data_IF_427528371998
#
_entry.id   IF_427528371998
#
_cell.length_a   1.000
_cell.length_b   1.000
_cell.length_c   1.000
_cell.angle_alpha   90.00
_cell.angle_beta   90.00
_cell.angle_gamma   90.00
#
_symmetry.space_group_name_H-M   'P 1'
#
loop_
_entity.id
_entity.type
_entity.pdbx_description
1 polymer ?
#
# COMPACT_ATOMS: atom_id res chain seq x y z
N UNK A 1 -6.06 2.38 -8.04
CA UNK A 1 -6.05 2.25 -6.32
C UNK A 1 -4.91 2.58 -5.52
N UNK A 2 -3.85 3.68 -6.66
CA UNK A 2 -2.33 3.58 -5.67
C UNK A 2 -1.95 4.68 -6.85
N UNK A 3 -0.92 5.61 -6.47
CA UNK A 3 0.07 6.55 -7.53
C UNK A 3 0.61 5.68 -8.50
N UNK A 4 1.38 4.38 -8.17
CA UNK A 4 2.14 3.46 -8.71
C UNK A 4 1.24 2.81 -9.34
N UNK A 5 -0.14 2.23 -9.20
CA UNK A 5 -1.38 1.89 -10.46
C UNK A 5 -0.96 3.28 -11.27
N UNK A 6 -1.47 4.20 -11.24
CA UNK A 6 -0.97 5.31 -12.08
C UNK A 6 -0.42 5.52 -12.84
N UNK A 7 1.03 5.88 -12.22
CA UNK A 7 2.15 5.92 -12.80
C UNK A 7 2.17 4.71 -14.11
N UNK A 8 2.31 3.51 -13.13
CA UNK A 8 2.32 1.66 -14.41
C UNK A 8 1.73 2.16 -15.41
N UNK A 9 0.24 2.17 -15.22
CA UNK A 9 -0.51 2.68 -15.81
C UNK A 9 -0.52 3.29 -17.65
N UNK A 10 -0.01 4.29 -17.15
CA UNK A 10 0.08 5.08 -18.26
C UNK A 10 1.39 5.66 -18.54
N UNK A 11 2.60 4.43 -18.06
CA UNK A 11 3.81 4.28 -18.74
C UNK A 11 3.42 2.97 -20.05
N UNK A 12 2.73 1.87 -19.41
CA UNK A 12 2.86 0.56 -19.88
C UNK A 12 2.15 1.55 -21.06
N UNK A 13 0.94 1.94 -20.81
CA UNK A 13 0.12 2.27 -22.61
C UNK A 13 0.64 3.16 -23.26
N UNK A 14 1.86 3.61 -23.05
CA UNK A 14 2.59 4.79 -23.64
C UNK A 14 3.71 3.66 -24.39
N UNK A 15 4.53 2.47 -23.40
CA UNK A 15 5.69 1.47 -23.85
C UNK A 15 4.66 0.88 -25.00
N UNK A 16 3.28 0.35 -24.82
CA UNK A 16 2.69 -0.77 -25.36
C UNK A 16 2.26 0.40 -27.02
N UNK A 17 2.24 1.54 -26.82
CA UNK A 17 1.92 2.75 -27.67
C UNK A 17 0.11 2.52 -27.94
N UNK A 18 -0.09 2.59 -26.94
CA UNK A 18 -2.07 2.59 -26.90
C UNK A 18 -2.35 3.91 -27.09
N UNK A 19 -3.30 4.54 -27.94
CA UNK A 19 -3.68 5.72 -27.92
C UNK A 19 -4.80 5.35 -26.56
N UNK A 20 -4.97 6.04 -25.25
CA UNK A 20 -6.05 6.22 -24.05
C UNK A 20 -6.57 6.99 -24.67
N UNK A 21 -8.20 6.84 -24.91
CA UNK A 21 -9.21 7.40 -25.48
C UNK A 21 -9.83 8.58 -24.38
N UNK A 22 -9.91 10.03 -24.62
CA UNK A 22 -10.28 11.22 -24.14
C UNK A 22 -11.09 11.00 -23.20
N UNK A 23 -12.32 10.48 -23.56
CA UNK A 23 -13.20 9.84 -22.43
C UNK A 23 -13.47 9.08 -21.28
N UNK A 24 -12.14 8.39 -21.21
CA UNK A 24 -11.85 7.56 -20.48
C UNK A 24 -12.28 7.76 -18.89
N UNK A 25 -13.05 7.65 -18.00
CA UNK A 25 -13.54 7.73 -16.38
C UNK A 25 -12.08 6.97 -15.71
N UNK A 26 -12.26 7.57 -14.89
CA UNK A 26 -11.43 7.31 -13.98
C UNK A 26 -11.96 7.14 -12.48
N UNK A 27 -11.71 6.04 -11.62
CA UNK A 27 -12.72 5.81 -10.87
C UNK A 27 -11.29 5.61 -8.93
N UNK A 28 -11.13 6.87 -8.61
CA UNK A 28 -9.60 6.74 -7.31
C UNK A 28 -10.11 6.17 -5.76
N UNK A 29 -9.61 5.53 -4.88
CA UNK A 29 -10.10 5.47 -3.91
C UNK A 29 -9.96 6.59 -3.01
N UNK A 30 -9.23 7.61 -3.26
CA UNK A 30 -8.96 8.80 -2.77
C UNK A 30 -8.68 10.29 -3.76
N UNK A 31 -9.10 11.25 -2.86
CA UNK A 31 -9.25 12.23 -3.69
C UNK A 31 -7.74 12.75 -4.61
N UNK A 32 -6.56 12.67 -3.33
CA UNK A 32 -5.26 12.70 -3.83
C UNK A 32 -4.39 11.94 -4.81
N UNK A 33 -5.30 10.57 -5.02
CA UNK A 33 -4.62 9.91 -6.18
C UNK A 33 -5.40 10.77 -7.70
N UNK A 34 -6.42 11.17 -7.30
CA UNK A 34 -7.61 11.56 -8.35
C UNK A 34 -6.81 12.79 -9.09
N UNK A 35 -5.90 13.55 -7.76
CA UNK A 35 -5.82 14.70 -7.88
C UNK A 35 -3.94 14.08 -8.90
N UNK A 36 -3.21 13.41 -8.49
CA UNK A 36 -2.04 12.71 -8.96
C UNK A 36 -2.26 12.55 -10.58
N UNK A 37 -3.47 11.85 -10.89
CA UNK A 37 -3.60 11.71 -12.57
C UNK A 37 -3.65 12.61 -13.36
N UNK A 38 -3.54 14.29 -12.74
CA UNK A 38 -3.22 15.44 -13.56
C UNK A 38 -2.69 15.49 -14.29
N UNK A 39 -0.83 14.24 -13.45
CA UNK A 39 0.44 14.47 -14.44
C UNK A 39 0.21 14.03 -16.00
N UNK A 40 -0.27 12.94 -16.19
CA UNK A 40 -0.73 12.41 -17.23
C UNK A 40 -2.07 12.71 -17.99
N UNK A 41 -3.41 13.01 -17.32
CA UNK A 41 -4.29 13.99 -18.66
C UNK A 41 -4.69 14.99 -18.03
N UNK A 42 -5.43 15.47 -18.42
CA UNK A 42 -5.91 17.11 -18.33
C UNK A 42 -7.29 16.28 -17.37
N UNK A 43 -7.58 17.29 -15.79
CA UNK A 43 -8.44 17.01 -14.95
C UNK A 43 -9.70 17.49 -15.38
N UNK A 44 -10.64 16.74 -15.17
CA UNK A 44 -12.23 16.93 -15.62
C UNK A 44 -13.21 16.21 -14.26
N UNK A 45 -14.30 16.96 -13.47
CA UNK A 45 -15.18 16.48 -12.65
C UNK A 45 -15.80 15.25 -13.36
N UNK A 46 -16.23 15.61 -15.04
CA UNK A 46 -16.91 13.95 -15.47
C UNK A 46 -16.32 13.08 -15.62
N UNK A 47 -15.43 12.95 -15.35
CA UNK A 47 -14.21 12.24 -16.13
C UNK A 47 -13.47 11.09 -14.63
N UNK A 48 -13.01 12.19 -13.69
CA UNK A 48 -12.35 11.67 -12.59
C UNK A 48 -13.40 12.08 -11.16
N UNK A 49 -13.57 10.46 -11.25
CA UNK A 49 -14.35 10.54 -9.80
C UNK A 49 -13.46 9.66 -8.28
N UNK A 50 -13.81 10.03 -7.50
CA UNK A 50 -13.11 9.30 -6.14
C UNK A 50 -14.05 9.04 -5.23
N UNK A 51 -13.05 8.44 -3.93
CA UNK A 51 -13.61 7.91 -2.89
C UNK A 51 -13.15 9.01 -1.67
N UNK A 52 -14.13 9.07 -0.21
CA UNK A 52 -13.37 10.08 0.44
C UNK A 52 -12.76 8.89 2.14
N UNK A 53 -13.15 7.75 1.68
CA UNK A 53 -12.38 6.50 3.14
C UNK A 53 -11.04 5.84 1.98
N UNK A 54 -10.76 6.35 1.32
CA UNK A 54 -9.54 5.49 1.26
C UNK A 54 -9.78 3.73 0.73
N UNK A 55 -10.90 3.41 0.83
CA UNK A 55 -11.85 2.47 0.63
C UNK A 55 -12.15 2.19 -0.53
N UNK A 56 -12.38 0.91 -1.53
CA UNK A 56 -13.16 0.63 -2.81
C UNK A 56 -14.36 0.75 -2.34
N UNK A 57 -15.31 0.67 -1.09
CA UNK A 57 -16.71 0.33 -0.43
C UNK A 57 -17.28 2.07 -1.13
N UNK A 58 -16.64 3.35 -1.08
CA UNK A 58 -16.95 4.37 -0.99
C UNK A 58 -16.82 5.18 -2.86
N UNK A 59 -16.63 4.20 -3.56
CA UNK A 59 -16.70 4.09 -4.93
C UNK A 59 -17.90 3.65 -5.51
N UNK A 60 -18.03 2.70 -5.00
CA UNK A 60 -19.33 1.49 -5.42
C UNK A 60 -20.73 2.24 -5.58
N UNK A 61 -21.21 3.26 -5.05
CA UNK A 61 -22.26 4.32 -5.18
C UNK A 61 -22.36 4.55 -6.25
N UNK A 62 -21.29 5.63 -7.25
CA UNK A 62 -20.78 6.40 -8.63
C UNK A 62 -20.35 5.16 -9.31
N UNK A 63 -19.36 3.93 -9.08
CA UNK A 63 -19.39 2.98 -9.85
C UNK A 63 -20.67 2.48 -10.64
N UNK A 64 -21.47 2.12 -9.53
CA UNK A 64 -22.98 1.65 -9.99
C UNK A 64 -23.79 2.63 -11.19
N UNK A 65 -23.39 3.19 -10.99
CA UNK A 65 -24.12 4.58 -11.68
C UNK A 65 -23.63 4.55 -13.10
N UNK A 66 -22.41 4.18 -13.21
CA UNK A 66 -21.86 3.95 -14.77
C UNK A 66 -21.60 2.68 -14.77
N UNK A 67 -22.53 1.57 -14.35
CA UNK A 67 -22.63 -0.17 -14.36
C UNK A 67 -22.37 -0.59 -15.59
N UNK A 68 -22.58 0.16 -16.52
CA UNK A 68 -22.61 -0.30 -18.62
C UNK A 68 -21.17 0.00 -19.01
N UNK A 69 -20.25 0.32 -17.83
CA UNK A 69 -19.18 0.54 -18.47
C UNK A 69 -18.22 -0.74 -18.16
N UNK A 70 -17.21 -0.92 -18.64
CA UNK A 70 -16.42 -2.63 -18.55
C UNK A 70 -14.91 -1.23 -17.88
N UNK A 71 -14.74 -2.04 -16.43
CA UNK A 71 -13.45 -1.24 -15.60
C UNK A 71 -12.48 -2.16 -15.87
N UNK A 72 -11.00 -1.62 -15.96
CA UNK A 72 -9.97 -1.99 -15.82
C UNK A 72 -9.02 -1.65 -14.43
N UNK A 73 -8.72 -2.46 -13.81
CA UNK A 73 -7.79 -2.85 -12.69
C UNK A 73 -6.90 -3.29 -12.46
N UNK A 74 -5.64 -1.90 -12.53
CA UNK A 74 -4.64 -2.09 -12.18
C UNK A 74 -3.85 -2.68 -10.94
N UNK A 75 -3.43 -3.60 -11.17
CA UNK A 75 -2.46 -3.85 -9.54
C UNK A 75 -1.30 -4.16 -9.70
N UNK A 76 -1.10 -4.67 -8.50
CA UNK A 76 0.51 -5.39 -8.26
C UNK A 76 0.19 -6.67 -7.89
N UNK A 77 1.58 -7.46 -8.89
CA UNK A 77 1.62 -9.03 -8.51
C UNK A 77 1.30 -9.36 -6.59
N UNK A 78 1.38 -8.51 -5.93
CA UNK A 78 0.78 -8.68 -4.43
C UNK A 78 -0.50 -8.08 -4.11
N UNK A 79 -1.61 -8.97 -4.65
CA UNK A 79 -2.85 -7.93 -4.30
C UNK A 79 -3.71 -8.98 -3.01
N UNK A 80 -5.33 -8.42 -3.06
CA UNK A 80 -6.06 -9.27 -2.47
C UNK A 80 -7.20 -9.51 -3.46
N UNK A 81 -8.09 -10.22 -3.31
CA UNK A 81 -9.22 -10.70 -4.24
C UNK A 81 -10.60 -9.69 -3.51
N UNK A 82 -10.16 -9.06 -2.39
CA UNK A 82 -11.05 -8.50 -1.37
C UNK A 82 -11.73 -7.54 -2.59
N UNK A 83 -10.99 -6.70 -3.25
CA UNK A 83 -11.93 -5.70 -4.73
C UNK A 83 -12.31 -6.47 -5.78
N UNK A 84 -11.99 -7.66 -5.97
CA UNK A 84 -12.60 -8.58 -7.18
C UNK A 84 -14.18 -9.09 -6.82
N UNK A 85 -13.93 -9.66 -5.52
CA UNK A 85 -14.96 -9.82 -5.12
C UNK A 85 -16.13 -8.78 -4.65
N UNK A 86 -15.72 -7.49 -4.54
CA UNK A 86 -16.43 -6.28 -4.30
C UNK A 86 -17.00 -6.49 -5.56
N UNK A 87 -16.44 -6.15 -6.55
CA UNK A 87 -16.92 -5.27 -8.09
C UNK A 87 -18.10 -6.41 -8.83
N UNK A 88 -17.64 -7.91 -8.40
CA UNK A 88 -18.49 -9.03 -8.58
C UNK A 88 -19.88 -8.88 -7.68
N UNK A 89 -19.93 -8.41 -6.51
CA UNK A 89 -21.40 -8.67 -5.89
C UNK A 89 -22.03 -7.72 -6.11
N UNK A 90 -21.13 -6.53 -6.94
CA UNK A 90 -22.31 -5.35 -7.19
C UNK A 90 -22.53 -5.32 -8.89
N UNK A 91 -22.03 -6.82 -9.21
CA UNK A 91 -22.46 -6.67 -10.63
C UNK A 91 -21.86 -5.80 -11.87
N UNK A 92 -20.35 -5.04 -11.68
CA UNK A 92 -19.55 -4.46 -11.75
C UNK A 92 -18.66 -4.93 -13.05
N UNK A 93 -18.67 -5.16 -14.34
CA UNK A 93 -18.00 -5.71 -15.21
C UNK A 93 -16.44 -5.43 -15.26
N UNK A 94 -16.21 -6.19 -14.90
CA UNK A 94 -14.10 -5.56 -14.47
C UNK A 94 -13.13 -6.79 -14.81
N UNK A 95 -11.98 -6.25 -15.99
CA UNK A 95 -10.96 -6.86 -15.84
C UNK A 95 -9.59 -6.47 -14.64
N UNK A 96 -9.37 -7.15 -14.30
CA UNK A 96 -7.85 -7.25 -13.54
C UNK A 96 -6.70 -7.10 -14.37
N UNK A 97 -5.75 -6.36 -14.30
CA UNK A 97 -4.41 -6.68 -15.06
C UNK A 97 -3.02 -6.12 -13.79
N UNK A 98 -2.34 -7.11 -13.72
CA UNK A 98 -1.69 -7.43 -12.86
C UNK A 98 0.00 -6.21 -13.88
N UNK A 99 -0.11 -4.84 -13.57
CA UNK A 99 1.14 -3.88 -14.43
C UNK A 99 2.25 -3.74 -13.46
N UNK A 100 2.35 -4.07 -12.45
CA UNK A 100 3.66 -3.84 -11.41
C UNK A 100 3.97 -4.82 -10.88
N UNK A 101 4.79 -5.56 -10.57
CA UNK A 101 5.27 -6.48 -9.25
C UNK A 101 6.49 -5.44 -7.98
N UNK A 102 5.87 -6.02 -7.00
CA UNK A 102 6.59 -5.31 -6.02
C UNK A 102 7.76 -6.54 -5.54
N UNK A 103 8.50 -5.86 -5.47
CA UNK A 103 10.04 -6.93 -5.18
C UNK A 103 10.48 -6.39 -4.13
N UNK A 104 11.20 -6.98 -3.33
CA UNK A 104 12.36 -6.81 -2.10
C UNK A 104 13.38 -6.69 -3.28
N UNK A 105 14.08 -5.26 -2.75
CA UNK A 105 15.35 -5.05 -3.26
C UNK A 105 16.14 -6.00 -1.86
N UNK A 106 17.40 -6.62 -2.29
CA UNK A 106 18.09 -7.42 -1.36
C UNK A 106 19.04 -6.36 -0.67
N UNK A 107 19.27 -6.44 0.52
CA UNK A 107 20.96 -5.74 1.25
C UNK A 107 21.61 -6.14 0.53
N UNK A 108 22.70 -5.45 0.44
CA UNK A 108 23.78 -5.64 0.32
C UNK A 108 25.02 -6.47 1.63
N UNK A 109 25.69 -6.93 0.93
CA UNK A 109 26.99 -7.69 2.09
C UNK A 109 27.19 -6.52 2.93
N UNK A 110 27.37 -5.20 2.09
CA UNK A 110 27.97 -4.35 3.34
C UNK A 110 26.87 -3.81 4.33
N UNK A 111 25.03 -3.62 3.74
CA UNK A 111 24.67 -3.28 4.50
C UNK A 111 23.92 -4.63 5.57
N UNK A 112 24.28 -5.08 5.15
CA UNK A 112 24.19 -6.53 6.66
C UNK A 112 25.31 -6.39 7.14
N UNK A 113 26.42 -6.39 6.77
CA UNK A 113 27.37 -6.06 7.93
C UNK A 113 27.67 -5.07 9.12
N UNK A 114 27.06 -3.96 8.37
CA UNK A 114 26.35 -2.93 9.02
C UNK A 114 24.85 -2.50 9.51
N UNK A 115 24.57 -3.32 9.87
CA UNK A 115 23.22 -3.39 10.38
C UNK A 115 23.05 -2.72 11.89
N UNK A 116 23.37 -1.71 11.96
CA UNK A 116 23.12 -1.00 13.27
C UNK A 116 22.27 -0.35 13.81
N UNK A 117 20.83 -0.71 14.07
CA UNK A 117 20.00 -0.36 14.54
C UNK A 117 19.11 -0.28 15.19
N UNK A 118 19.27 0.71 16.27
CA UNK A 118 18.20 0.33 17.42
C UNK A 118 16.73 -0.16 17.21
N UNK A 119 16.10 0.59 16.44
CA UNK A 119 14.67 -0.23 15.51
C UNK A 119 14.44 0.25 14.46
N UNK A 120 14.03 -1.24 14.54
CA UNK A 120 13.01 -1.33 13.28
C UNK A 120 11.68 -1.04 13.06
N UNK A 121 10.89 -0.50 11.77
CA UNK A 121 9.71 0.37 11.39
C UNK A 121 9.33 -0.69 10.55
N UNK A 122 8.26 -1.43 10.29
CA UNK A 122 7.87 -2.06 9.66
C UNK A 122 5.82 -1.78 9.40
N UNK A 123 5.67 -1.62 8.09
CA UNK A 123 4.95 -1.36 7.75
C UNK A 123 3.68 -1.68 6.86
N UNK A 124 4.23 -3.13 6.54
CA UNK A 124 3.72 -4.61 5.81
C UNK A 124 3.71 -5.51 6.17
N UNK A 125 3.55 -6.79 6.20
CA UNK A 125 4.15 -8.06 6.56
C UNK A 125 4.82 -8.53 5.68
N UNK A 126 4.78 -8.01 4.25
CA UNK A 126 5.99 -8.27 3.59
C UNK A 126 7.01 -7.71 3.55
N UNK A 127 7.24 -6.56 4.84
CA UNK A 127 8.58 -6.24 4.69
C UNK A 127 9.06 -6.95 5.78
N UNK A 128 8.38 -7.23 7.06
CA UNK A 128 8.72 -8.20 8.19
C UNK A 128 9.59 -9.48 6.94
N UNK A 129 8.99 -10.08 6.26
CA UNK A 129 9.31 -11.40 5.46
C UNK A 129 10.66 -11.05 4.98
N UNK A 130 10.92 -9.62 4.06
CA UNK A 130 12.04 -9.52 3.59
C UNK A 130 13.18 -9.03 4.48
N UNK A 131 12.92 -8.70 5.24
CA UNK A 131 14.15 -8.42 6.94
C UNK A 131 14.84 -9.96 6.61
N UNK A 132 13.63 -11.48 6.99
CA UNK A 132 14.08 -12.51 7.26
C UNK A 132 14.42 -12.90 5.88
N UNK A 133 14.11 -12.70 5.05
CA UNK A 133 14.54 -13.20 3.60
C UNK A 133 16.30 -12.44 3.31
N UNK A 134 16.16 -11.25 3.65
CA UNK A 134 17.64 -11.24 3.42
C UNK A 134 18.84 -10.94 4.52
N UNK A 135 18.08 -11.23 5.79
CA UNK A 135 19.37 -11.59 7.01
C UNK A 135 18.69 -12.71 7.56
N UNK A 136 18.99 -13.82 6.85
CA UNK A 136 18.26 -15.37 7.37
C UNK A 136 18.53 -15.69 8.87
N UNK A 137 19.81 -15.64 9.30
CA UNK A 137 19.45 -15.63 10.94
C UNK A 137 19.93 -14.07 11.84
N UNK A 138 18.83 -13.53 11.40
CA UNK A 138 18.60 -12.00 12.34
C UNK A 138 18.30 -12.39 13.58
N UNK A 139 18.63 -11.62 14.94
CA UNK A 139 18.74 -12.25 15.74
C UNK A 139 18.31 -10.71 16.54
N UNK A 140 17.11 -10.54 16.96
CA UNK A 140 16.80 -9.16 17.05
C UNK A 140 17.63 -9.01 18.69
N UNK A 141 17.94 -9.23 19.96
CA UNK A 141 18.69 -8.88 20.49
C UNK A 141 17.68 -7.59 21.10
N UNK A 142 18.93 -6.68 21.65
CA UNK A 142 18.20 -5.89 22.05
C UNK A 142 17.14 -4.27 20.72
N UNK A 143 17.53 -4.77 19.66
CA UNK A 143 16.37 -4.06 18.58
C UNK A 143 14.94 -3.82 19.15
N UNK A 144 14.49 -2.76 18.52
CA UNK A 144 12.89 -2.65 19.36
C UNK A 144 12.71 -2.93 17.41
N UNK A 145 10.94 -3.44 17.59
CA UNK A 145 10.39 -3.43 16.74
C UNK A 145 8.96 -3.05 16.76
N UNK A 146 8.63 -2.06 15.73
CA UNK A 146 7.26 -1.23 15.86
C UNK A 146 6.98 -1.95 14.22
N UNK A 147 5.35 -2.00 14.91
CA UNK A 147 4.51 -2.39 13.15
C UNK A 147 2.87 -1.71 13.32
N UNK A 148 2.63 -1.30 12.17
CA UNK A 148 1.93 -0.63 11.89
C UNK A 148 0.92 -1.42 11.13
N UNK A 149 -0.94 -1.92 11.88
CA UNK A 149 -1.48 -2.15 11.07
C UNK A 149 -1.06 -3.41 11.75
N UNK A 150 -2.56 -4.29 12.35
CA UNK A 150 -2.57 -5.59 12.94
C UNK A 150 -2.13 -6.82 12.57
N UNK A 151 -2.36 -6.41 11.00
CA UNK A 151 -1.34 -7.95 9.91
C UNK A 151 -0.04 -7.88 9.61
N UNK A 152 0.60 -6.55 10.25
CA UNK A 152 2.27 -6.51 10.22
C UNK A 152 2.52 -6.83 11.67
N UNK A 153 1.73 -6.72 12.56
CA UNK A 153 1.67 -7.06 13.90
C UNK A 153 1.96 -8.65 14.11
N UNK A 154 1.01 -9.42 13.53
CA UNK A 154 0.97 -10.45 13.69
C UNK A 154 1.84 -11.52 12.83
N UNK A 155 2.65 -10.62 11.28
CA UNK A 155 3.95 -11.28 10.59
C UNK A 155 4.73 -11.26 11.52
N UNK A 156 5.10 -10.18 12.52
CA UNK A 156 6.56 -9.77 13.40
C UNK A 156 6.38 -11.13 14.26
N UNK A 157 5.07 -11.45 15.12
CA UNK A 157 5.15 -12.42 15.86
C UNK A 157 5.36 -13.72 15.33
N UNK A 158 4.43 -14.33 14.06
CA UNK A 158 4.93 -15.33 13.08
C UNK A 158 6.06 -15.30 12.92
N UNK A 159 6.86 -14.54 12.82
CA UNK A 159 8.52 -14.86 12.18
C UNK A 159 9.08 -14.31 13.77
N UNK A 160 8.58 -15.44 14.69
CA UNK A 160 9.34 -15.27 16.17
C UNK A 160 10.08 -13.78 16.53
N UNK A 161 9.46 -12.84 16.06
CA UNK A 161 10.43 -11.44 16.93
C UNK A 161 9.52 -11.22 17.85
N UNK A 162 10.27 -10.22 18.58
CA UNK A 162 9.58 -9.46 19.96
C UNK A 162 9.00 -8.28 19.07
N UNK A 163 7.68 -7.98 19.54
CA UNK A 163 6.84 -6.79 18.97
C UNK A 163 6.99 -5.83 20.51
N UNK A 164 7.64 -4.51 20.09
CA UNK A 164 8.04 -3.86 21.01
C UNK A 164 6.75 -2.43 21.12
N UNK A 165 6.48 -2.40 20.40
CA UNK A 165 5.21 -1.09 19.57
C UNK A 165 4.23 -1.53 18.99
N UNK A 166 3.24 -0.92 18.83
CA UNK A 166 2.42 -1.28 18.00
C UNK A 166 1.46 -0.07 17.75
N UNK A 167 1.23 0.32 16.01
CA UNK A 167 0.29 1.43 15.95
C UNK A 167 -0.73 1.26 14.78
N UNK A 168 -1.74 1.34 14.42
CA UNK A 168 -2.81 3.28 15.51
C UNK A 168 -3.00 2.26 16.82
N UNK A 169 -3.17 3.11 17.35
CA UNK A 169 -3.64 2.54 18.44
C UNK A 169 -4.86 3.58 19.01
N UNK A 170 -5.68 3.49 19.80
CA UNK A 170 -6.64 4.49 20.49
C UNK A 170 -6.16 5.58 20.88
N UNK A 171 -4.46 5.67 21.35
CA UNK A 171 -3.80 6.86 21.94
C UNK A 171 -3.37 7.48 20.58
N UNK A 172 -2.47 6.61 19.55
CA UNK A 172 -1.77 7.02 18.90
C UNK A 172 -1.95 6.33 17.56
N UNK A 173 -2.90 7.12 16.53
CA UNK A 173 -3.25 6.59 15.46
C UNK A 173 -2.88 7.26 14.42
N UNK A 174 -0.93 7.01 14.38
CA UNK A 174 -0.11 7.40 13.66
C UNK A 174 1.20 6.99 14.02
N UNK A 175 2.28 6.19 13.47
CA UNK A 175 3.00 5.77 13.77
C UNK A 175 4.01 6.43 14.32
N UNK A 176 4.12 7.74 13.48
CA UNK A 176 4.88 9.04 14.21
C UNK A 176 4.76 9.56 15.41
N UNK A 177 3.67 9.83 15.75
CA UNK A 177 3.11 9.70 17.22
C UNK A 177 2.99 8.60 18.34
N UNK A 178 3.06 7.64 17.76
CA UNK A 178 3.77 6.20 18.79
C UNK A 178 5.03 6.31 19.11
N UNK A 179 5.66 6.41 17.75
CA UNK A 179 6.99 6.51 17.87
C UNK A 179 7.21 7.24 18.67
N UNK A 180 6.72 8.97 18.67
CA UNK A 180 7.58 10.07 19.87
C UNK A 180 7.16 9.61 21.07
N UNK A 181 6.08 9.00 21.64
CA UNK A 181 6.12 8.55 22.96
C UNK A 181 6.36 7.91 23.13
N UNK A 182 6.98 6.51 22.59
CA UNK A 182 7.83 5.44 23.08
C UNK A 182 8.88 5.95 23.79
N UNK A 183 9.70 6.83 22.22
CA UNK A 183 11.20 7.46 22.66
C UNK A 183 11.44 8.17 24.10
N UNK A 184 10.21 8.94 23.80
CA UNK A 184 9.76 9.77 25.18
C UNK A 184 10.16 9.70 26.42
N UNK A 185 9.67 7.60 26.41
CA UNK A 185 9.28 7.22 27.46
C UNK A 185 10.76 6.64 28.01
N UNK A 186 11.56 5.87 26.98
CA UNK A 186 12.71 5.43 26.84
C UNK A 186 13.34 6.64 27.09
N UNK A 187 13.33 7.36 27.50
CA UNK A 187 14.41 8.51 27.22
C UNK A 187 14.60 8.90 29.25
N UNK A 188 13.32 8.71 29.26
CA UNK A 188 12.77 8.70 30.98
C UNK A 188 13.08 7.92 31.80
N UNK A 189 13.62 6.28 31.61
CA UNK A 189 13.55 4.99 31.89
C UNK A 189 15.17 4.66 31.81
N UNK A 190 16.42 5.98 31.08
CA UNK A 190 17.61 6.13 30.76
C UNK A 190 17.97 6.68 32.02
#
# INVERSE_FOLDING_TARGET
>A
TSRHAVDNYFNLAKEMRVTIPEDMKYFCVIETIALYIQKYVQYRKRKVFFGNTGKIDSLIPTMTKHKTEKYLVPQSSVHTEALSELLDANKLKHKECVMYRTVSNGLTEEEVKNFDYDMLVFFSPTGVKALKENIPNFEQGDIKIAAFGPATAKEVEAQGLRLDLQAPSKEYPSMTGALRAFLEKEKKNK
#
